data_IF_655222436847
#
_entry.id   IF_655222436847
#
_cell.length_a   1.000
_cell.length_b   1.000
_cell.length_c   1.000
_cell.angle_alpha   90.00
_cell.angle_beta   90.00
_cell.angle_gamma   90.00
#
_symmetry.space_group_name_H-M   'P 1'
#
loop_
_entity.id
_entity.type
_entity.pdbx_description
1 polymer ?
#
# COMPACT_ATOMS: atom_id res chain seq x y z
N UNK A 1 17.41 -3.60 -27.25
CA UNK A 1 16.39 -4.08 -26.02
C UNK A 1 16.63 -4.66 -25.05
N UNK A 2 17.71 -5.43 -24.43
CA UNK A 2 18.59 -5.50 -23.31
C UNK A 2 18.30 -4.37 -22.10
N UNK A 3 18.64 -3.38 -22.95
CA UNK A 3 18.94 -1.79 -21.84
C UNK A 3 17.73 -1.11 -21.37
N UNK A 4 16.55 -1.17 -21.80
CA UNK A 4 15.57 -1.13 -21.61
C UNK A 4 14.94 -2.37 -20.26
N UNK A 5 14.92 -3.67 -20.74
CA UNK A 5 14.07 -4.55 -19.49
C UNK A 5 15.57 -4.54 -18.28
N UNK A 6 16.52 -4.47 -17.97
CA UNK A 6 17.23 -3.84 -16.81
C UNK A 6 17.04 -2.66 -16.28
N UNK A 7 16.88 -1.44 -16.87
CA UNK A 7 16.12 -0.33 -16.21
C UNK A 7 15.12 -0.74 -15.66
N UNK A 8 14.31 -1.47 -16.25
CA UNK A 8 12.51 -1.87 -15.58
C UNK A 8 12.89 -3.03 -14.31
N UNK A 9 13.43 -3.59 -14.16
CA UNK A 9 13.68 -4.53 -13.49
C UNK A 9 14.57 -3.79 -12.33
N UNK A 10 15.73 -2.90 -12.12
CA UNK A 10 16.16 -2.11 -11.50
C UNK A 10 15.21 -1.27 -10.45
N UNK A 11 14.00 -0.74 -11.58
CA UNK A 11 12.76 0.09 -11.11
C UNK A 11 12.06 -0.66 -9.90
N UNK A 12 11.58 -1.77 -10.45
CA UNK A 12 11.24 -2.98 -10.08
C UNK A 12 11.58 -3.14 -8.34
N UNK A 13 12.82 -3.59 -8.43
CA UNK A 13 13.39 -3.80 -6.99
C UNK A 13 13.83 -2.36 -6.16
N UNK A 14 13.88 -1.28 -6.91
CA UNK A 14 13.59 0.09 -6.31
C UNK A 14 12.24 0.13 -5.51
N UNK A 15 11.22 -0.32 -5.85
CA UNK A 15 9.81 0.03 -5.56
C UNK A 15 9.75 -1.11 -4.18
N UNK A 16 10.06 -2.19 -4.95
CA UNK A 16 9.68 -3.16 -4.23
C UNK A 16 10.73 -2.92 -2.28
N UNK A 17 11.23 -2.23 -2.90
CA UNK A 17 12.22 -1.74 -1.27
C UNK A 17 11.89 -0.75 -0.77
N UNK A 18 11.35 0.25 -1.38
CA UNK A 18 10.20 1.68 -1.06
C UNK A 18 9.15 0.64 -0.59
N UNK A 19 8.40 0.09 -0.80
CA UNK A 19 7.10 -0.97 0.00
C UNK A 19 7.84 -1.66 1.54
N UNK A 20 8.77 -2.12 0.99
CA UNK A 20 9.08 -2.96 2.32
C UNK A 20 9.80 -1.48 3.43
N UNK A 21 10.18 -0.31 3.14
CA UNK A 21 10.85 0.78 3.95
C UNK A 21 9.20 1.32 4.71
N UNK A 22 8.52 1.13 3.76
CA UNK A 22 6.98 1.94 4.60
C UNK A 22 5.78 1.20 4.67
N UNK A 23 6.27 -0.37 4.83
CA UNK A 23 6.02 -1.56 6.01
C UNK A 23 6.01 -0.69 7.24
N UNK A 24 7.95 -0.93 7.24
CA UNK A 24 8.54 -0.68 8.55
C UNK A 24 8.41 0.42 9.23
N UNK A 25 8.25 1.96 8.58
CA UNK A 25 7.47 3.11 8.95
C UNK A 25 6.11 2.45 9.46
N UNK A 26 5.28 1.93 9.26
CA UNK A 26 3.91 1.68 9.26
C UNK A 26 3.66 0.86 10.15
N UNK A 27 4.81 -0.06 10.56
CA UNK A 27 5.07 -0.70 12.41
C UNK A 27 5.26 0.19 13.18
N UNK A 28 6.24 0.98 12.84
CA UNK A 28 6.62 2.27 14.24
C UNK A 28 5.51 2.75 13.77
N UNK A 29 4.81 3.33 13.04
CA UNK A 29 4.12 4.67 13.41
C UNK A 29 2.55 3.74 14.15
N UNK A 30 2.11 2.53 14.00
CA UNK A 30 1.61 1.73 15.00
C UNK A 30 2.01 1.30 16.54
N UNK A 31 3.55 1.22 16.67
CA UNK A 31 3.66 1.22 17.85
C UNK A 31 3.52 2.78 19.07
N UNK A 32 4.15 3.30 18.34
CA UNK A 32 3.89 4.95 18.52
C UNK A 32 2.40 5.80 18.76
N UNK A 33 1.33 4.79 18.03
CA UNK A 33 0.09 5.20 17.71
C UNK A 33 -0.13 6.16 17.28
N UNK A 34 0.49 6.70 16.02
CA UNK A 34 0.34 7.96 15.52
C UNK A 34 -0.60 7.20 14.02
N UNK A 35 -2.17 7.31 14.02
CA UNK A 35 -3.05 6.68 13.43
C UNK A 35 -2.88 7.29 12.01
N UNK A 36 -2.78 8.92 11.94
CA UNK A 36 -2.08 9.90 10.68
C UNK A 36 -1.75 9.14 9.98
N UNK A 37 -0.15 8.92 10.57
CA UNK A 37 0.96 8.90 9.71
C UNK A 37 0.52 7.20 9.05
N UNK A 38 0.07 6.37 10.04
CA UNK A 38 -0.24 5.07 10.11
C UNK A 38 -1.37 5.06 8.70
N UNK A 39 -2.17 5.50 8.56
CA UNK A 39 -3.22 5.49 7.60
C UNK A 39 -2.35 6.35 6.17
N UNK A 40 -1.85 7.40 6.44
CA UNK A 40 -1.11 7.79 5.22
C UNK A 40 -0.11 6.83 4.64
N UNK A 41 0.79 5.87 5.34
CA UNK A 41 1.39 5.02 4.19
C UNK A 41 0.94 3.93 4.18
N UNK A 42 -0.36 3.47 4.66
CA UNK A 42 -1.17 2.43 4.04
C UNK A 42 -1.87 2.89 2.92
N UNK A 43 -1.99 4.20 2.56
CA UNK A 43 -2.61 4.86 1.28
C UNK A 43 -1.71 4.92 -0.04
N UNK A 44 -0.28 5.27 0.56
CA UNK A 44 0.47 5.30 -0.06
C UNK A 44 1.30 3.99 -0.87
N UNK A 45 0.87 3.09 -0.37
CA UNK A 45 1.22 1.69 -0.56
C UNK A 45 0.41 1.20 -1.32
N UNK A 46 -0.89 1.30 -1.27
CA UNK A 46 -2.14 0.76 -1.53
C UNK A 46 -1.92 1.40 -3.20
N UNK A 47 -2.48 2.58 -2.73
CA UNK A 47 -2.15 3.52 -4.53
C UNK A 47 -1.36 3.65 -5.28
N UNK A 48 -0.17 3.58 -4.57
CA UNK A 48 1.21 4.76 -5.40
C UNK A 48 2.06 3.45 -6.05
N UNK A 49 2.56 2.82 -5.10
CA UNK A 49 3.23 2.06 -4.71
C UNK A 49 3.21 0.18 -5.41
N UNK A 50 2.01 -0.09 -4.92
CA UNK A 50 1.67 -1.78 -5.32
C UNK A 50 0.86 -1.21 -6.62
N UNK A 51 0.19 -0.14 -7.27
CA UNK A 51 -0.08 0.07 -8.84
C UNK A 51 1.24 -0.04 -9.49
N UNK A 52 1.87 1.09 -9.16
CA UNK A 52 3.41 1.33 -9.82
C UNK A 52 4.03 0.19 -10.30
N UNK A 53 4.21 -0.92 -9.32
CA UNK A 53 5.00 -1.82 -9.22
C UNK A 53 4.07 -2.77 -10.25
N UNK A 54 3.02 -3.10 -10.27
CA UNK A 54 2.21 -4.34 -11.16
C UNK A 54 2.15 -3.53 -12.28
N UNK A 55 1.97 -2.23 -12.91
CA UNK A 55 2.42 -1.32 -14.40
C UNK A 55 3.41 -1.65 -14.55
N UNK A 56 4.63 -1.71 -14.16
CA UNK A 56 6.15 -1.92 -14.47
C UNK A 56 6.02 -3.51 -14.72
N UNK A 57 5.76 -4.12 -13.97
CA UNK A 57 5.53 -6.04 -14.28
C UNK A 57 4.79 -5.99 -15.56
N UNK A 58 4.10 -5.60 -15.71
CA UNK A 58 2.79 -5.69 -17.00
C UNK A 58 3.81 -5.17 -18.27
N UNK A 59 4.90 -4.28 -18.15
CA UNK A 59 5.71 -3.68 -19.02
C UNK A 59 6.64 -5.19 -19.53
N UNK A 60 7.43 -5.59 -18.86
CA UNK A 60 8.46 -6.73 -18.65
C UNK A 60 7.59 -8.23 -19.09
N UNK A 61 6.34 -8.16 -18.86
CA UNK A 61 5.48 -9.53 -19.06
C UNK A 61 5.22 -10.06 -17.82
N UNK A 62 4.25 -10.10 -17.15
CA UNK A 62 3.89 -10.51 -15.52
C UNK A 62 4.25 -12.21 -15.19
N UNK A 63 5.21 -12.68 -15.04
CA UNK A 63 5.36 -13.94 -14.68
C UNK A 63 4.32 -14.22 -13.39
N UNK A 64 4.24 -15.51 -13.02
CA UNK A 64 3.27 -15.96 -11.79
C UNK A 64 4.08 -15.57 -10.30
N UNK A 65 5.53 -15.75 -10.28
CA UNK A 65 6.00 -15.00 -9.27
C UNK A 65 6.50 -13.63 -8.87
N UNK A 66 6.10 -12.62 -9.67
CA UNK A 66 5.65 -11.70 -9.74
C UNK A 66 3.99 -10.98 -9.59
N UNK A 67 3.33 -11.91 -9.49
CA UNK A 67 1.73 -12.14 -9.27
C UNK A 67 1.94 -12.33 -7.87
N UNK A 68 2.89 -13.24 -7.67
CA UNK A 68 3.19 -14.04 -5.88
C UNK A 68 3.43 -12.65 -4.89
N UNK A 69 4.04 -12.00 -5.43
CA UNK A 69 4.99 -10.64 -4.46
C UNK A 69 3.89 -9.93 -4.48
N UNK A 70 2.63 -9.06 -5.68
CA UNK A 70 1.85 -8.40 -5.46
C UNK A 70 0.82 -8.60 -4.30
N UNK A 71 0.13 -10.18 -4.62
CA UNK A 71 -0.46 -10.77 -4.08
C UNK A 71 -0.14 -10.99 -2.31
N UNK A 72 0.89 -11.23 -2.09
CA UNK A 72 1.59 -11.26 -0.53
C UNK A 72 1.67 -9.45 0.01
N UNK A 73 1.83 -8.52 -1.14
CA UNK A 73 2.03 -6.93 -0.70
C UNK A 73 0.46 -6.71 -0.22
N UNK A 74 -0.11 -6.70 -1.33
CA UNK A 74 -1.44 -6.96 -1.07
C UNK A 74 -2.58 -7.59 0.56
N UNK A 75 -2.30 -9.03 0.65
CA UNK A 75 -2.16 -9.50 1.82
C UNK A 75 -1.64 -8.66 2.96
N UNK A 76 -0.82 -8.53 3.04
CA UNK A 76 0.43 -7.43 4.46
C UNK A 76 -0.36 -6.16 4.30
N UNK A 77 -0.44 -5.73 3.47
CA UNK A 77 -1.56 -4.14 3.56
C UNK A 77 -2.89 -4.98 3.99
N UNK A 78 -3.76 -5.77 3.60
CA UNK A 78 -5.09 -5.64 4.18
C UNK A 78 -4.88 -6.38 5.86
N UNK A 79 -4.04 -6.74 6.47
CA UNK A 79 -3.73 -7.06 7.80
C UNK A 79 -3.63 -5.92 8.59
N UNK A 80 -2.71 -5.03 7.61
CA UNK A 80 -2.47 -3.69 8.81
C UNK A 80 -3.86 -2.56 8.93
N UNK A 81 -4.63 -3.16 7.63
CA UNK A 81 -5.63 -2.32 7.43
C UNK A 81 -6.86 -2.91 8.61
N UNK A 82 -6.92 -3.69 9.00
CA UNK A 82 -7.53 -4.74 9.60
C UNK A 82 -7.19 -4.44 11.17
N UNK A 83 -5.77 -4.06 11.64
CA UNK A 83 -4.91 -3.98 12.79
C UNK A 83 -5.39 -2.32 12.85
N UNK A 84 -5.52 -1.15 12.00
CA UNK A 84 -6.04 -0.26 12.37
C UNK A 84 -7.31 -0.08 12.08
N UNK A 85 -8.37 -0.45 11.56
CA UNK A 85 -9.48 -0.70 11.28
C UNK A 85 -10.56 -1.39 12.89
N UNK A 86 -9.28 -1.87 13.72
CA UNK A 86 -9.85 -2.67 15.01
C UNK A 86 -9.31 -1.83 15.84
N UNK A 87 -8.85 -0.75 15.92
CA UNK A 87 -8.26 0.59 16.90
C UNK A 87 -9.43 1.84 16.53
N UNK A 88 -9.99 1.42 15.50
CA UNK A 88 -11.06 2.76 15.29
C UNK A 88 -12.76 1.77 15.26
N UNK A 89 -12.87 1.49 16.74
CA UNK A 89 -14.32 1.45 17.11
C UNK A 89 -15.21 2.53 17.61
N UNK A 90 -14.53 4.00 16.69
CA UNK A 90 -15.16 4.97 16.70
C UNK A 90 -15.47 5.98 15.56
N UNK A 91 -15.44 5.22 14.78
CA UNK A 91 -15.69 5.94 12.82
C UNK A 91 -16.57 5.83 12.32
N UNK A 92 -17.80 5.12 13.17
CA UNK A 92 -19.18 5.62 12.41
C UNK A 92 -19.94 6.86 12.92
N UNK A 93 -18.72 7.76 13.46
CA UNK A 93 -19.07 9.34 13.32
C UNK A 93 -18.71 10.07 11.95
N UNK A 94 -18.22 10.25 11.19
CA UNK A 94 -17.73 11.07 10.41
C UNK A 94 -18.52 10.76 8.76
N UNK A 95 -18.81 9.76 8.60
CA UNK A 95 -19.49 9.56 7.14
C UNK A 95 -21.43 10.07 7.22
N UNK A 96 -21.74 10.82 8.36
CA UNK A 96 -22.71 10.79 8.99
C UNK A 96 -23.15 12.63 8.62
N UNK A 97 -21.89 13.50 8.79
CA UNK A 97 -22.10 14.48 9.18
C UNK A 97 -21.84 15.56 7.80
N UNK A 98 -21.82 15.01 6.74
CA UNK A 98 -21.70 15.43 5.31
C UNK A 98 -22.80 15.32 4.11
N UNK A 99 -23.65 14.32 4.50
CA UNK A 99 -25.06 14.43 4.36
C UNK A 99 -26.23 14.36 4.99
N UNK A 100 -26.18 15.51 5.74
CA UNK A 100 -27.80 16.20 6.39
C UNK A 100 -28.25 16.48 5.34
N UNK A 101 -29.33 16.20 4.95
CA UNK A 101 -30.37 17.06 4.82
C UNK A 101 -30.55 18.29 5.12
N UNK A 102 -30.45 18.99 4.48
CA UNK A 102 -31.36 20.69 5.23
C UNK A 102 -32.46 20.56 4.91
N UNK A 103 -33.23 20.37 5.98
CA UNK A 103 -35.33 20.43 5.93
C UNK A 103 -35.53 21.55 5.85
#
# INVERSE_FOLDING_TARGET
MVKRDKRLEKGIESLKKEIEEHFERLDKDIIEKDEILARYHIKEIDKSLITALEHKLSLLGINDKDLGIIKKYKSRLEEYKRKLSMTNCEDSCFYFILNAPTG
#
